data_IF_509926118121
#
_entry.id   IF_509926118121
#
_cell.length_a   1.000
_cell.length_b   1.000
_cell.length_c   1.000
_cell.angle_alpha   90.00
_cell.angle_beta   90.00
_cell.angle_gamma   90.00
#
_symmetry.space_group_name_H-M   'P 1'
#
loop_
_entity.id
_entity.type
_entity.pdbx_description
1 polymer ?
#
# COMPACT_ATOMS: atom_id res chain seq x y z
N UNK A 1 1.70 15.87 6.94
CA UNK A 1 0.64 14.64 6.66
C UNK A 1 1.10 13.88 8.31
N UNK A 2 0.32 13.00 8.30
CA UNK A 2 0.60 12.26 9.66
C UNK A 2 1.72 11.18 9.24
N UNK A 3 2.74 11.36 10.03
CA UNK A 3 4.05 10.31 10.45
C UNK A 3 3.66 8.52 11.13
N UNK A 4 3.43 7.82 9.65
CA UNK A 4 2.97 6.50 10.89
C UNK A 4 3.85 5.89 11.92
N UNK A 5 5.34 6.31 11.52
CA UNK A 5 6.34 5.92 12.55
C UNK A 5 6.22 6.48 13.92
N UNK A 6 5.20 7.82 14.32
CA UNK A 6 5.16 7.81 15.70
C UNK A 6 3.73 7.35 16.44
N UNK A 7 3.84 6.19 15.04
CA UNK A 7 2.67 5.24 16.24
C UNK A 7 2.74 3.76 16.72
N UNK A 8 3.81 3.98 17.89
CA UNK A 8 4.58 2.99 18.04
C UNK A 8 3.68 2.36 19.62
N UNK A 9 2.30 3.16 19.65
CA UNK A 9 1.80 2.45 21.25
C UNK A 9 1.51 1.53 20.73
N UNK A 10 0.50 0.35 21.84
CA UNK A 10 -0.23 -0.62 21.46
C UNK A 10 -1.41 -0.66 20.35
N UNK A 11 -2.11 0.60 20.58
CA UNK A 11 -2.87 1.08 19.89
C UNK A 11 -3.05 1.47 18.16
N UNK A 12 -1.97 1.56 17.57
CA UNK A 12 -0.88 1.65 16.55
C UNK A 12 -1.94 1.30 15.54
N UNK A 13 -2.80 0.29 15.69
CA UNK A 13 -2.94 0.25 14.20
C UNK A 13 -4.32 0.96 14.00
N UNK A 14 -4.77 1.43 14.93
CA UNK A 14 -5.88 2.37 14.46
C UNK A 14 -5.62 3.53 13.71
N UNK A 15 -4.15 3.84 13.77
CA UNK A 15 -3.77 5.11 12.55
C UNK A 15 -3.48 4.62 11.05
N UNK A 16 -3.78 2.69 10.71
CA UNK A 16 -2.70 2.65 9.52
C UNK A 16 -4.05 2.44 8.35
N UNK A 17 -3.93 2.55 7.22
CA UNK A 17 -4.92 2.14 6.39
C UNK A 17 -5.20 0.86 5.70
N UNK A 18 -3.93 -0.01 6.35
CA UNK A 18 -4.03 -1.32 6.36
C UNK A 18 -3.26 -2.03 7.06
N UNK A 19 -3.30 -3.61 7.58
CA UNK A 19 -3.09 -4.18 8.29
C UNK A 19 -1.76 -4.96 7.51
N UNK A 20 -0.46 -5.49 8.25
CA UNK A 20 0.54 -6.39 7.62
C UNK A 20 0.05 -7.14 7.89
N UNK A 21 0.01 -8.30 7.67
CA UNK A 21 -0.48 -9.93 8.05
C UNK A 21 1.13 -11.00 8.60
N UNK A 22 1.73 -10.21 7.48
CA UNK A 22 3.16 -11.02 7.24
C UNK A 22 4.27 -9.89 7.01
N UNK A 23 5.12 -9.81 8.41
CA UNK A 23 6.53 -9.00 8.02
C UNK A 23 7.60 -9.94 8.08
N UNK A 24 8.53 -9.88 6.70
CA UNK A 24 10.00 -10.58 6.86
C UNK A 24 10.89 -9.59 6.40
N UNK A 25 12.23 -9.70 6.25
CA UNK A 25 13.44 -9.19 5.86
C UNK A 25 13.07 -8.72 4.24
N UNK A 26 12.63 -9.72 3.86
CA UNK A 26 12.60 -9.76 2.13
C UNK A 26 10.89 -9.49 1.44
N UNK A 27 10.04 -9.29 2.42
CA UNK A 27 8.43 -8.87 1.74
C UNK A 27 7.39 -8.71 2.92
N UNK A 28 6.91 -8.03 2.32
CA UNK A 28 5.59 -7.62 3.51
C UNK A 28 4.57 -8.19 2.81
N UNK A 29 3.21 -8.79 3.41
CA UNK A 29 2.24 -9.22 2.64
C UNK A 29 1.14 -8.37 3.89
N UNK A 30 0.33 -7.23 3.14
CA UNK A 30 -0.38 -6.11 3.43
C UNK A 30 -2.02 -6.39 2.85
N UNK A 31 -2.38 -6.17 4.13
CA UNK A 31 -3.97 -6.27 3.29
C UNK A 31 -4.86 -4.70 3.73
N UNK A 32 -5.73 -4.21 2.56
CA UNK A 32 -6.59 -3.12 2.54
C UNK A 32 -7.99 -3.60 2.75
N UNK A 33 -8.33 -3.27 4.17
CA UNK A 33 -10.12 -3.74 3.98
C UNK A 33 -10.73 -3.11 3.39
N UNK A 34 -12.05 -4.13 2.64
CA UNK A 34 -13.09 -3.14 1.97
C UNK A 34 -13.94 -2.47 2.74
N UNK A 35 -13.76 -1.96 3.76
CA UNK A 35 -13.96 -0.90 4.64
C UNK A 35 -13.43 0.32 4.75
N UNK A 36 -12.15 0.06 4.35
CA UNK A 36 -11.74 1.60 4.65
C UNK A 36 -11.87 2.95 4.06
N UNK A 37 -11.86 3.80 4.51
CA UNK A 37 -12.06 5.25 4.10
C UNK A 37 -11.20 5.54 3.02
N UNK A 38 -11.59 5.66 1.66
CA UNK A 38 -10.82 6.04 0.87
C UNK A 38 -9.78 7.69 1.11
N UNK A 39 -10.75 8.53 2.14
CA UNK A 39 -9.08 9.75 2.72
C UNK A 39 -8.05 9.30 3.03
N UNK A 40 -8.31 8.13 3.80
CA UNK A 40 -7.37 7.34 4.21
C UNK A 40 -6.38 7.20 3.58
N UNK A 41 -6.38 6.45 1.66
CA UNK A 41 -5.48 6.43 1.22
C UNK A 41 -4.65 7.36 0.59
N UNK A 42 -3.58 8.13 1.60
CA UNK A 42 -2.88 9.40 1.16
C UNK A 42 -2.00 8.94 0.66
N UNK A 43 -1.50 9.78 -0.56
CA UNK A 43 -0.26 10.33 -0.96
C UNK A 43 0.97 9.69 -0.20
N UNK A 44 1.97 8.87 -0.84
CA UNK A 44 3.51 8.90 0.23
C UNK A 44 4.49 8.26 -0.86
N UNK A 45 5.75 8.53 -0.17
CA UNK A 45 6.57 7.93 -0.74
C UNK A 45 7.61 6.97 0.34
N UNK A 46 8.43 6.09 -0.28
CA UNK A 46 8.91 5.24 0.66
C UNK A 46 10.56 5.56 0.65
N UNK A 47 11.18 4.56 1.17
CA UNK A 47 13.03 4.98 1.17
C UNK A 47 14.19 3.90 0.40
N UNK A 48 12.94 3.03 -0.20
CA UNK A 48 13.50 2.02 -0.90
C UNK A 48 12.53 1.89 -2.19
N UNK A 49 13.04 1.17 -2.84
CA UNK A 49 12.54 0.58 -4.24
C UNK A 49 11.63 -0.65 -3.79
N UNK A 50 10.76 -0.66 -3.77
CA UNK A 50 9.45 -1.85 -3.94
C UNK A 50 8.87 -2.06 -5.17
N UNK A 51 8.68 -3.48 -5.16
CA UNK A 51 7.84 -4.41 -6.43
C UNK A 51 6.34 -4.50 -5.97
N UNK A 52 5.49 -4.37 -6.10
CA UNK A 52 4.52 -4.95 -5.59
C UNK A 52 3.73 -5.82 -6.52
N UNK A 53 3.39 -7.41 -5.77
CA UNK A 53 2.76 -8.11 -6.65
C UNK A 53 1.31 -8.34 -5.72
N UNK A 54 0.42 -8.66 -6.80
CA UNK A 54 -1.09 -8.81 -6.56
C UNK A 54 -1.34 -10.06 -6.01
N UNK A 55 -2.07 -10.71 -5.14
CA UNK A 55 -2.28 -11.99 -4.58
C UNK A 55 -3.73 -12.27 -5.03
N UNK A 56 -4.38 -11.52 -5.63
CA UNK A 56 -5.38 -11.61 -6.03
C UNK A 56 -6.22 -10.81 -7.13
N UNK A 57 -6.84 -11.24 -7.83
CA UNK A 57 -7.67 -10.70 -8.48
C UNK A 57 -8.42 -9.44 -7.86
N UNK A 58 -8.44 -8.20 -8.74
CA UNK A 58 -8.44 -6.75 -7.70
C UNK A 58 -9.14 -5.61 -9.11
N UNK A 59 -10.03 -5.02 -8.66
CA UNK A 59 -10.35 -3.61 -8.92
C UNK A 59 -9.72 -2.56 -8.34
N UNK A 60 -9.16 -2.96 -7.52
CA UNK A 60 -8.08 -1.63 -6.78
C UNK A 60 -7.28 -0.89 -8.03
N UNK A 61 -6.84 0.41 -7.79
CA UNK A 61 -5.78 0.71 -8.81
C UNK A 61 -4.63 1.43 -7.79
N UNK A 62 -3.90 1.99 -8.95
CA UNK A 62 -2.79 2.28 -7.74
C UNK A 62 -2.20 4.04 -8.72
N UNK A 63 -2.00 5.05 -8.52
CA UNK A 63 -1.44 6.24 -9.13
C UNK A 63 -0.34 6.45 -8.51
N UNK A 64 1.11 6.64 -9.47
CA UNK A 64 2.03 7.42 -9.22
C UNK A 64 2.10 8.33 -9.38
N UNK A 65 2.98 9.18 -8.95
CA UNK A 65 3.34 10.52 -9.25
C UNK A 65 3.28 11.21 -11.00
N UNK A 66 2.64 11.97 -11.30
CA UNK A 66 2.21 12.42 -12.70
C UNK A 66 1.67 11.52 -13.49
N UNK A 67 1.19 10.43 -13.25
CA UNK A 67 0.42 9.44 -13.70
C UNK A 67 -0.73 9.24 -13.27
N UNK A 68 -1.73 8.60 -14.82
CA UNK A 68 -2.82 8.41 -14.49
C UNK A 68 -3.19 7.23 -13.89
N UNK A 69 -3.83 7.35 -13.08
CA UNK A 69 -4.29 5.59 -12.10
C UNK A 69 -4.40 4.16 -12.79
N UNK A 70 -3.50 3.30 -12.55
CA UNK A 70 -3.87 2.14 -13.71
C UNK A 70 -3.89 1.16 -12.62
N UNK A 71 -4.86 0.15 -13.14
CA UNK A 71 -4.96 -1.58 -12.74
C UNK A 71 -4.00 -1.89 -11.51
N UNK A 72 -4.35 -2.44 -10.64
CA UNK A 72 -3.19 -3.43 -9.71
C UNK A 72 -3.39 -4.55 -10.81
N UNK A 73 -2.82 -4.84 -11.54
CA UNK A 73 -2.08 -6.28 -11.84
C UNK A 73 -0.78 -6.58 -11.99
N UNK A 74 -0.64 -7.51 -12.41
CA UNK A 74 0.73 -8.53 -12.33
C UNK A 74 2.35 -7.66 -11.07
N UNK A 75 3.21 -7.11 -11.98
CA UNK A 75 3.93 -6.81 -10.42
C UNK A 75 4.14 -4.88 -11.39
N UNK A 76 4.21 -4.13 -9.88
CA UNK A 76 4.13 -2.98 -10.45
C UNK A 76 6.09 -2.57 -9.66
N UNK A 77 6.50 -2.18 -10.16
CA UNK A 77 7.36 -1.01 -9.58
C UNK A 77 7.38 0.09 -8.96
N UNK A 78 7.75 0.68 -8.09
CA UNK A 78 7.50 1.88 -7.42
C UNK A 78 9.23 2.27 -6.62
N UNK A 79 9.63 3.38 -7.70
CA UNK A 79 11.09 3.50 -7.49
C UNK A 79 10.85 4.69 -6.39
N UNK A 80 11.97 4.41 -5.21
CA UNK A 80 12.32 4.93 -4.49
C UNK A 80 11.92 6.77 -3.96
N UNK A 81 11.35 6.50 -3.47
CA UNK A 81 10.80 8.25 -3.24
C UNK A 81 10.17 8.56 -4.24
N UNK A 82 9.61 8.08 -5.03
CA UNK A 82 8.25 8.05 -5.97
C UNK A 82 6.84 8.31 -5.31
N UNK A 83 6.42 9.43 -5.46
CA UNK A 83 5.03 9.89 -4.65
C UNK A 83 4.11 8.12 -5.10
N UNK A 84 3.38 7.73 -4.54
CA UNK A 84 2.46 7.22 -5.07
C UNK A 84 0.79 7.09 -3.96
N UNK A 85 -0.31 6.44 -4.79
CA UNK A 85 -1.70 6.13 -3.13
C UNK A 85 -1.94 4.71 -4.26
N UNK A 86 -2.81 3.91 -3.32
CA UNK A 86 -3.89 3.67 -3.25
C UNK A 86 -4.93 3.80 -3.52
N UNK A 87 -6.05 3.53 -4.85
CA UNK A 87 -7.02 3.89 -5.24
C UNK A 87 -8.21 2.61 -5.12
N UNK A 88 -9.16 3.04 -3.77
CA UNK A 88 -10.07 1.67 -3.31
C UNK A 88 -11.09 1.37 -4.72
N UNK A 89 -11.25 -0.13 -4.45
CA UNK A 89 -12.38 -1.13 -5.73
C UNK A 89 -13.45 -1.43 -4.36
N UNK A 90 -13.84 -2.57 -5.13
CA UNK A 90 -14.51 -3.18 -4.13
C UNK A 90 -13.33 -4.52 -3.98
N UNK A 91 -14.02 -4.88 -2.53
CA UNK A 91 -13.53 -6.23 -1.75
C UNK A 91 -12.38 -5.72 -1.18
N UNK A 92 -11.59 -6.68 -0.30
CA UNK A 92 -10.45 -6.58 0.51
C UNK A 92 -9.41 -6.56 -1.10
N UNK A 93 -8.21 -5.66 -0.82
CA UNK A 93 -6.87 -6.03 -1.25
C UNK A 93 -5.51 -6.08 -0.55
N UNK A 94 -5.43 -7.31 -1.18
CA UNK A 94 -3.90 -8.02 -0.84
C UNK A 94 -2.46 -8.11 -1.35
N UNK A 95 -2.04 -7.55 -0.72
CA UNK A 95 -0.30 -7.40 -1.57
C UNK A 95 0.26 -7.91 -1.08
N UNK A 96 1.70 -8.73 -1.82
CA UNK A 96 2.85 -8.91 -1.58
C UNK A 96 3.82 -7.86 -2.07
N UNK A 97 4.80 -7.06 -1.29
CA UNK A 97 5.40 -6.03 -0.77
C UNK A 97 6.69 -6.19 -0.97
N UNK A 98 7.57 -6.17 -2.30
CA UNK A 98 9.05 -7.16 -2.21
C UNK A 98 9.76 -6.11 -1.67
N UNK A 99 10.75 -6.46 -0.85
CA UNK A 99 11.83 -4.95 -0.03
C UNK A 99 13.10 -5.64 -1.74
N UNK A 100 14.11 -4.52 -1.85
CA UNK A 100 14.93 -4.77 -2.39
C UNK A 100 15.89 -4.33 -1.91
#
# INVERSE_FOLDING_TARGET
MQNYSDLNHPSVDSGKPYTNLEVTDDYIIREFSENIDPIELLWHRDDEDRTIEILEDTDWQIQLEDKLPTSLKDRIFIARHEWHRVIKGTGTLTLKIHKT
#
